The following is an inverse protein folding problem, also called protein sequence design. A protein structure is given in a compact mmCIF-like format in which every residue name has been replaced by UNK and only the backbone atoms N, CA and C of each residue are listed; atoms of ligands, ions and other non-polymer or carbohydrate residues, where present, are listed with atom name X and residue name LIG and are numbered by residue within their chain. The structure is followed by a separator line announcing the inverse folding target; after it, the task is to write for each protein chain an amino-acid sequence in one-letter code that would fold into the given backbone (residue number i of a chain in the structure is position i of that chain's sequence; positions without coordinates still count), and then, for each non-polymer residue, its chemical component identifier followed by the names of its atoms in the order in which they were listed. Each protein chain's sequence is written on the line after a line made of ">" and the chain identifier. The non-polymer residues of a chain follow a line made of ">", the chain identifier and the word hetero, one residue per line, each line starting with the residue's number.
data_IF_558955176088
#
_entry.id   IF_558955176088
#
_cell.length_a   1.000
_cell.length_b   1.000
_cell.length_c   1.000
_cell.angle_alpha   90.00
_cell.angle_beta   90.00
_cell.angle_gamma   90.00
#
_symmetry.space_group_name_H-M   'P 1'
#
loop_
_entity.id
_entity.type
_entity.pdbx_description
1 polymer ?
#
# COMPACT_ATOMS: atom_id res chain seq x y z
N UNK A 1 -14.05 6.22 -10.56
CA UNK A 1 -13.55 5.56 -9.76
C UNK A 1 -13.48 4.03 -9.39
N UNK A 2 -12.44 3.72 -9.39
CA UNK A 2 -11.70 2.25 -9.51
C UNK A 2 -11.01 1.59 -8.56
N UNK A 3 -11.50 0.43 -7.80
CA UNK A 3 -10.37 -0.32 -7.12
C UNK A 3 -9.82 -1.04 -7.36
N UNK A 4 -8.36 -1.09 -7.74
CA UNK A 4 -7.55 -1.76 -7.79
C UNK A 4 -6.98 -2.24 -6.13
N UNK A 5 -6.50 -3.74 -6.60
CA UNK A 5 -5.62 -4.72 -5.25
C UNK A 5 -4.70 -5.37 -6.08
N UNK A 6 -3.71 -5.45 -6.03
CA UNK A 6 -2.47 -6.11 -6.38
C UNK A 6 -2.25 -5.59 -8.01
N UNK A 7 -3.03 -5.56 -8.65
CA UNK A 7 -3.55 -5.92 -10.21
C UNK A 7 -3.72 -4.16 -10.32
N UNK A 8 -3.01 -4.45 -11.76
CA UNK A 8 -3.26 -3.02 -12.57
C UNK A 8 -2.30 -1.87 -11.95
N UNK A 9 -1.38 -2.40 -10.73
CA UNK A 9 -0.46 -1.24 -10.10
C UNK A 9 0.71 -1.59 -10.46
N UNK A 10 1.47 -0.47 -10.43
CA UNK A 10 3.12 -0.60 -10.96
C UNK A 10 3.92 0.30 -10.12
N UNK A 11 5.15 -0.07 -10.03
CA UNK A 11 6.32 0.43 -9.21
C UNK A 11 6.14 1.72 -9.04
N UNK A 12 6.63 2.32 -10.63
CA UNK A 12 6.41 3.85 -10.64
C UNK A 12 5.43 4.58 -10.17
N UNK A 13 3.99 4.44 -10.83
CA UNK A 13 3.31 5.07 -10.42
C UNK A 13 3.27 5.25 -8.70
N UNK A 14 3.09 3.63 -7.98
CA UNK A 14 3.00 3.92 -6.58
C UNK A 14 3.75 4.85 -5.86
N UNK A 15 5.41 4.52 -6.36
CA UNK A 15 5.97 5.47 -5.40
C UNK A 15 5.98 7.00 -5.77
N UNK A 16 5.93 7.40 -6.91
CA UNK A 16 5.49 8.47 -7.01
C UNK A 16 4.05 9.22 -6.45
N UNK A 17 3.30 8.62 -6.15
CA UNK A 17 2.19 9.23 -5.76
C UNK A 17 2.73 9.11 -4.10
N UNK A 18 3.37 7.95 -3.62
CA UNK A 18 3.98 8.14 -2.12
C UNK A 18 4.72 9.30 -2.20
N UNK A 19 5.56 9.59 -2.68
CA UNK A 19 6.64 10.52 -2.66
C UNK A 19 6.22 12.12 -3.11
N UNK A 20 4.82 12.42 -3.83
CA UNK A 20 4.20 13.84 -3.95
C UNK A 20 2.80 14.03 -2.29
N UNK A 21 2.86 12.50 -1.99
CA UNK A 21 1.53 12.96 -0.53
C UNK A 21 2.37 13.49 0.54
N UNK A 22 2.17 14.32 1.29
CA UNK A 22 2.13 15.26 2.36
C UNK A 22 2.40 14.27 3.38
N UNK A 23 1.48 13.05 3.28
CA UNK A 23 1.80 12.28 4.61
C UNK A 23 2.76 11.16 4.12
N UNK A 24 3.45 11.20 2.79
CA UNK A 24 4.42 10.47 1.85
C UNK A 24 4.97 10.02 2.90
N UNK A 25 5.30 7.95 3.25
CA UNK A 25 6.22 7.36 4.03
C UNK A 25 6.75 6.25 3.14
N UNK A 26 8.36 5.98 3.72
CA UNK A 26 8.83 5.05 3.06
C UNK A 26 7.84 3.65 3.40
N UNK A 27 7.28 3.71 4.50
CA UNK A 27 6.47 2.56 4.98
C UNK A 27 5.36 1.82 4.19
N UNK A 28 4.98 2.72 3.05
CA UNK A 28 3.68 2.57 2.03
C UNK A 28 4.45 2.67 0.68
N UNK A 29 5.99 2.46 0.76
CA UNK A 29 6.79 2.77 -0.84
C UNK A 29 6.46 1.07 -1.66
N UNK A 30 6.69 1.14 -2.46
CA UNK A 30 6.94 -0.22 -3.55
C UNK A 30 7.65 -1.06 -2.82
N UNK A 31 8.66 -0.93 -3.07
CA UNK A 31 10.13 -1.59 -1.81
C UNK A 31 9.73 -1.77 -0.90
N UNK A 32 9.41 -1.16 0.25
CA UNK A 32 8.95 -1.55 1.65
C UNK A 32 7.74 -2.79 1.35
N UNK A 33 7.23 -3.05 0.55
CA UNK A 33 6.30 -4.14 0.67
C UNK A 33 6.66 -5.37 -0.29
N UNK A 34 7.87 -4.53 -0.96
CA UNK A 34 8.76 -6.63 -1.48
C UNK A 34 9.75 -6.70 -0.36
N UNK A 35 10.00 -5.87 0.29
CA UNK A 35 10.88 -5.99 1.90
C UNK A 35 9.89 -6.90 3.11
N UNK A 36 8.68 -6.74 3.04
CA UNK A 36 8.36 -7.44 3.70
C UNK A 36 7.93 -8.80 3.11
N UNK A 37 7.76 -8.89 1.73
CA UNK A 37 7.23 -9.69 1.21
C UNK A 37 8.90 -10.99 1.62
N UNK A 38 9.82 -10.67 1.52
CA UNK A 38 11.14 -11.40 1.41
C UNK A 38 11.29 -11.99 2.84
N UNK A 39 10.44 -11.35 4.04
CA UNK A 39 10.12 -12.40 5.66
C UNK A 39 9.51 -13.49 5.19
N UNK A 40 8.70 -13.33 3.94
CA UNK A 40 7.29 -14.62 3.65
C UNK A 40 6.10 -13.85 4.01
N UNK A 41 5.93 -12.85 4.25
CA UNK A 41 5.07 -12.00 4.63
C UNK A 41 3.95 -11.72 3.50
N UNK A 42 2.73 -12.33 3.91
CA UNK A 42 1.90 -11.34 2.55
C UNK A 42 1.59 -10.07 2.93
N UNK A 43 0.89 -9.18 1.38
CA UNK A 43 1.11 -8.25 1.19
C UNK A 43 0.06 -7.97 0.79
N UNK A 44 -0.93 -6.56 0.60
CA UNK A 44 -2.10 -5.84 -0.32
C UNK A 44 -1.53 -4.98 -0.21
N UNK A 45 -1.37 -4.41 -1.78
CA UNK A 45 -1.65 -2.87 -2.19
C UNK A 45 -3.06 -2.90 -2.69
N UNK A 46 -3.85 -1.56 -2.41
CA UNK A 46 -4.61 -1.20 -2.78
C UNK A 46 -4.25 0.32 -3.02
N UNK A 47 -5.47 0.75 -3.83
CA UNK A 47 -5.44 1.88 -4.78
C UNK A 47 -6.77 2.23 -5.28
N UNK A 48 -7.30 3.19 -4.78
CA UNK A 48 -8.03 4.02 -5.74
C UNK A 48 -8.17 4.83 -6.51
N UNK A 49 -8.52 4.54 -8.19
CA UNK A 49 -7.79 5.43 -9.18
C UNK A 49 -9.61 6.29 -10.14
N UNK A 50 -9.18 7.80 -10.30
CA UNK A 50 -10.01 8.20 -11.01
C UNK A 50 -10.19 8.84 -11.90
N UNK A 51 -10.26 8.43 -13.49
CA UNK A 51 -9.88 8.66 -14.40
C UNK A 51 -8.36 9.14 -14.89
N UNK A 52 -7.73 8.11 -14.60
CA UNK A 52 -5.90 8.13 -14.66
C UNK A 52 -5.47 8.59 -13.55
N UNK A 53 -6.17 9.13 -12.66
CA UNK A 53 -5.55 9.85 -11.10
C UNK A 53 -5.69 8.91 -9.91
N UNK A 54 -4.44 8.76 -9.28
CA UNK A 54 -4.07 8.18 -8.12
C UNK A 54 -5.37 8.94 -6.80
N UNK A 55 -6.43 8.56 -6.46
CA UNK A 55 -7.15 9.52 -5.11
C UNK A 55 -6.51 8.67 -3.81
N UNK A 56 -6.35 7.32 -3.33
CA UNK A 56 -5.82 6.82 -2.01
C UNK A 56 -4.86 5.58 -2.20
N UNK A 57 -4.16 5.34 -1.52
CA UNK A 57 -3.24 4.47 -1.90
C UNK A 57 -2.81 3.57 -0.51
N UNK A 58 -2.78 2.15 0.08
CA UNK A 58 -2.31 1.58 1.21
C UNK A 58 -1.77 0.31 0.91
N UNK A 59 -0.78 0.30 1.40
CA UNK A 59 -0.33 -1.06 1.59
C UNK A 59 -0.35 -1.25 2.93
N UNK A 60 -0.74 -2.75 2.89
CA UNK A 60 -1.31 -4.14 4.16
C UNK A 60 -0.55 -5.01 3.74
N UNK A 61 -0.12 -5.29 5.38
CA UNK A 61 1.07 -6.58 5.54
C UNK A 61 0.53 -7.66 6.50
N UNK A 62 0.47 -8.84 6.08
CA UNK A 62 -0.31 -9.87 7.03
C UNK A 62 0.83 -10.34 7.94
N UNK A 63 0.49 -9.75 9.45
CA UNK A 63 1.37 -10.22 10.67
C UNK A 63 1.19 -11.93 10.60
N UNK A 64 2.29 -12.97 10.82
CA UNK A 64 1.53 -14.17 12.10
C UNK A 64 1.77 -13.70 13.54
N UNK A 65 0.95 -14.29 14.03
CA UNK A 65 0.58 -14.06 15.76
C UNK A 65 0.74 -15.40 15.98
N UNK A 66 1.12 -15.99 17.14
CA UNK A 66 1.22 -17.25 17.98
C UNK A 66 -0.33 -17.49 17.82
N UNK A 67 -0.61 -18.72 17.86
CA UNK A 67 -1.75 -19.33 18.03
C UNK A 67 -2.24 -19.21 16.68
N UNK A 68 -1.68 -19.18 15.48
CA UNK A 68 -2.51 -18.77 14.28
C UNK A 68 -3.23 -17.46 14.19
N UNK A 69 -3.23 -16.76 14.87
CA UNK A 69 -3.42 -15.40 14.75
C UNK A 69 -2.87 -14.69 13.76
N UNK A 70 -3.45 -13.70 13.27
CA UNK A 70 -2.96 -12.76 12.63
C UNK A 70 -3.45 -11.02 12.59
N UNK A 71 -2.15 -10.12 12.69
CA UNK A 71 -2.68 -8.60 12.32
C UNK A 71 -2.57 -8.05 10.75
N UNK A 72 -4.05 -7.23 10.46
CA UNK A 72 -3.51 -6.87 9.42
C UNK A 72 -2.83 -5.51 9.50
N UNK A 73 -1.74 -4.95 9.27
CA UNK A 73 -0.80 -3.80 9.34
C UNK A 73 -0.67 -3.27 8.82
N UNK A 74 -1.33 -1.90 8.58
CA UNK A 74 -1.25 -0.84 7.36
C UNK A 74 -0.34 0.42 8.27
N UNK A 75 0.73 0.59 7.63
CA UNK A 75 2.13 1.56 8.82
C UNK A 75 1.43 2.98 8.18
N UNK A 76 1.24 3.87 9.40
CA UNK A 76 1.17 4.90 8.70
C UNK A 76 -0.03 5.49 8.40
N UNK A 77 -1.36 4.87 8.63
CA UNK A 77 -2.33 5.26 8.06
C UNK A 77 -2.73 5.05 6.47
N UNK A 78 -3.60 5.50 5.71
CA UNK A 78 -3.78 5.53 4.58
C UNK A 78 -3.85 6.79 3.53
N UNK A 79 -3.17 6.58 2.55
CA UNK A 79 -2.93 8.41 1.72
C UNK A 79 -4.05 8.44 1.16
N UNK A 80 -4.08 9.38 1.41
CA UNK A 80 -5.90 9.94 0.96
C UNK A 80 -5.77 11.70 0.38
N UNK A 81 -5.38 12.14 -0.85
CA UNK A 81 -5.48 13.28 -1.14
C UNK A 81 -7.17 13.91 -0.97
N UNK A 82 -7.47 14.78 0.00
CA UNK A 82 -7.86 15.62 0.48
C UNK A 82 -8.30 16.06 -0.91
N UNK A 83 -9.57 15.64 -1.38
CA UNK A 83 -10.23 16.76 -2.54
C UNK A 83 -10.02 18.23 -1.85
#
# INVERSE_FOLDING_TARGET
>A
MELHINQGLDRQSWDYFVLQHPQGNLLQSWSWGEFQESFGYKTWRLAVTDSGHTLAQLLVIKIPLRLGLHILYAPRAILINKT
#
